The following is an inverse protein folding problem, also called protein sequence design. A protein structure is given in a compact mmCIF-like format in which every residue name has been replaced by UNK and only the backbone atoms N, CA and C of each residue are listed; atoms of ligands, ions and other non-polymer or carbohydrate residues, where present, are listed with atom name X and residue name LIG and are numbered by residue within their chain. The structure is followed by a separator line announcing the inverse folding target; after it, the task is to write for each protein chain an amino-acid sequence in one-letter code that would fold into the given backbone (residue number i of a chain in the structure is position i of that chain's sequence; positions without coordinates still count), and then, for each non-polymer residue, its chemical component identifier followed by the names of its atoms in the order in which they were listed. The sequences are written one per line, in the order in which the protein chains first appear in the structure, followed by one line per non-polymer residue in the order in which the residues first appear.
data_IF_607613328527
#
_entry.id   IF_607613328527
#
_cell.length_a   1.000
_cell.length_b   1.000
_cell.length_c   1.000
_cell.angle_alpha   90.00
_cell.angle_beta   90.00
_cell.angle_gamma   90.00
#
_symmetry.space_group_name_H-M   'P 1'
#
loop_
_entity.id
_entity.type
_entity.pdbx_description
1 polymer ?
#
# COMPACT_ATOMS: atom_id res chain seq x y z
N UNK A 1 6.72 -3.97 -3.74
CA UNK A 1 6.91 -3.38 -1.98
C UNK A 1 5.96 -2.28 -1.74
N UNK A 2 5.70 -2.22 -0.47
CA UNK A 2 4.87 -1.51 0.17
C UNK A 2 4.99 -1.18 1.56
N UNK A 3 4.89 -0.42 2.33
CA UNK A 3 5.08 0.46 3.56
C UNK A 3 3.51 0.11 3.72
N UNK A 4 3.09 0.32 5.30
CA UNK A 4 1.60 -0.04 5.90
C UNK A 4 1.51 0.12 7.41
N UNK A 5 0.60 0.76 8.13
CA UNK A 5 0.66 0.45 9.31
C UNK A 5 1.62 0.82 10.48
N UNK A 6 1.94 0.80 11.35
CA UNK A 6 3.00 0.67 12.38
C UNK A 6 3.39 -0.81 12.85
N UNK A 7 4.46 -0.88 12.76
CA UNK A 7 5.57 -2.19 12.95
C UNK A 7 5.32 -2.71 14.43
N UNK A 8 5.28 -4.00 14.76
CA UNK A 8 5.56 -4.02 16.42
C UNK A 8 6.45 -3.56 17.13
N UNK A 9 6.10 -3.32 18.25
CA UNK A 9 6.72 -2.55 19.50
C UNK A 9 8.05 -3.23 19.14
N UNK A 10 8.69 -4.08 19.43
CA UNK A 10 9.62 -5.13 19.14
C UNK A 10 10.61 -4.71 17.96
N UNK A 11 9.89 -4.29 16.91
CA UNK A 11 10.70 -4.06 15.88
C UNK A 11 10.85 -2.58 15.69
N UNK A 12 10.29 -1.56 16.20
CA UNK A 12 10.50 -0.34 16.43
C UNK A 12 11.73 -0.28 17.42
N UNK A 13 11.57 -0.58 18.28
CA UNK A 13 12.85 -1.25 19.51
C UNK A 13 13.96 -0.71 18.82
N UNK A 14 13.83 -2.46 18.16
CA UNK A 14 15.30 -2.79 17.34
C UNK A 14 15.53 -1.51 16.38
N UNK A 15 14.63 -1.34 15.73
CA UNK A 15 15.12 -0.23 14.62
C UNK A 15 15.72 1.29 15.74
N UNK A 16 15.37 1.63 16.53
CA UNK A 16 16.04 2.33 17.65
C UNK A 16 17.52 1.83 17.89
N UNK A 17 17.44 0.88 18.39
CA UNK A 17 18.91 0.29 19.01
C UNK A 17 19.37 0.40 18.22
N UNK A 18 19.47 0.29 16.49
CA UNK A 18 20.41 -0.05 15.51
C UNK A 18 20.93 1.66 15.15
N UNK A 19 19.84 2.96 15.52
CA UNK A 19 20.15 3.82 14.88
C UNK A 19 20.33 5.18 16.24
N UNK A 20 21.24 5.15 16.66
CA UNK A 20 21.79 6.43 17.47
C UNK A 20 21.41 7.47 17.10
N UNK A 21 20.90 8.38 15.79
CA UNK A 21 20.23 9.25 16.36
C UNK A 21 18.85 9.31 16.09
N UNK A 22 18.61 8.22 15.43
CA UNK A 22 16.84 8.14 15.25
C UNK A 22 16.63 7.59 17.03
N UNK A 23 17.15 6.73 17.68
CA UNK A 23 17.09 6.82 18.93
C UNK A 23 17.14 7.86 20.19
N UNK A 24 17.83 9.07 19.52
CA UNK A 24 17.89 10.74 20.13
C UNK A 24 16.70 11.45 19.51
N UNK A 25 16.50 11.17 18.63
CA UNK A 25 15.11 11.94 17.70
C UNK A 25 14.13 11.54 18.86
N UNK A 26 13.52 10.25 18.82
CA UNK A 26 12.43 9.09 18.90
C UNK A 26 12.74 8.73 20.41
N UNK A 27 13.32 9.47 21.67
CA UNK A 27 13.40 8.08 22.86
C UNK A 27 12.13 7.45 23.71
N UNK A 28 12.63 5.96 23.79
CA UNK A 28 11.44 5.18 24.46
C UNK A 28 12.20 5.47 26.16
N UNK A 29 11.04 5.01 26.69
CA UNK A 29 11.14 4.59 28.16
C UNK A 29 11.17 3.03 27.95
N UNK A 30 11.71 2.51 29.35
CA UNK A 30 12.12 1.30 29.68
C UNK A 30 11.41 0.63 29.43
N UNK A 31 9.78 0.85 29.73
CA UNK A 31 8.42 -0.17 28.57
C UNK A 31 8.85 -0.86 27.16
N UNK A 32 9.41 0.42 26.68
CA UNK A 32 9.67 0.38 25.42
C UNK A 32 8.51 1.20 24.53
N UNK A 33 7.96 1.11 22.76
CA UNK A 33 7.15 1.71 22.49
C UNK A 33 5.62 1.27 22.76
N UNK A 34 4.90 2.37 23.09
CA UNK A 34 3.43 2.07 23.03
C UNK A 34 2.39 2.62 21.92
N UNK A 35 1.05 2.71 22.01
CA UNK A 35 0.27 3.46 21.05
C UNK A 35 0.60 4.82 21.29
N UNK A 36 0.74 5.08 23.03
CA UNK A 36 0.99 6.86 22.97
C UNK A 36 2.13 7.18 22.68
N UNK A 37 3.44 6.35 22.58
CA UNK A 37 4.40 6.56 21.78
C UNK A 37 4.45 6.73 20.65
N UNK A 38 3.54 6.00 19.71
CA UNK A 38 3.30 6.65 18.40
C UNK A 38 2.90 7.45 18.26
N UNK A 39 2.15 8.18 18.70
CA UNK A 39 0.90 9.53 18.67
C UNK A 39 2.46 10.18 18.92
N UNK A 40 2.91 10.48 20.20
CA UNK A 40 3.46 11.47 20.40
C UNK A 40 4.83 11.57 19.01
N UNK A 41 4.65 10.20 18.46
CA UNK A 41 6.35 10.62 17.66
C UNK A 41 6.14 10.75 16.13
N UNK A 42 4.63 10.72 15.42
CA UNK A 42 4.34 10.78 14.87
C UNK A 42 3.73 12.69 14.96
N UNK A 43 3.06 13.08 16.09
CA UNK A 43 3.15 14.26 16.61
C UNK A 43 4.48 15.44 16.32
N UNK A 44 5.32 14.95 17.07
CA UNK A 44 6.82 15.23 16.86
C UNK A 44 7.12 15.92 15.53
N UNK A 45 7.37 14.49 14.92
CA UNK A 45 7.39 14.32 13.27
C UNK A 45 6.62 16.06 12.59
N UNK A 46 5.41 15.89 12.85
CA UNK A 46 5.21 17.40 11.67
C UNK A 46 4.92 18.47 12.68
N UNK A 47 4.95 18.15 14.13
CA UNK A 47 4.70 19.75 14.46
C UNK A 47 5.95 20.40 15.00
N UNK A 48 7.17 19.94 15.26
CA UNK A 48 8.87 19.97 16.08
C UNK A 48 9.73 19.76 14.55
N UNK A 49 9.40 19.13 13.76
CA UNK A 49 10.79 18.44 12.32
C UNK A 49 10.06 18.82 11.31
N UNK A 50 8.99 18.63 10.79
CA UNK A 50 8.71 19.05 9.33
C UNK A 50 8.08 20.36 9.41
N UNK A 51 8.76 21.29 9.80
CA UNK A 51 8.33 22.84 10.03
C UNK A 51 9.21 23.76 9.48
N UNK A 52 8.89 24.90 8.68
CA UNK A 52 10.16 25.36 8.18
C UNK A 52 11.20 26.38 8.93
N UNK A 53 10.94 26.14 10.17
CA UNK A 53 12.39 26.84 11.45
C UNK A 53 12.82 25.22 11.76
N UNK A 54 12.59 24.00 11.53
CA UNK A 54 13.58 22.90 11.78
C UNK A 54 14.05 21.76 10.31
N UNK A 55 13.12 23.10 9.29
CA UNK A 55 14.08 22.34 8.08
C UNK A 55 15.26 21.39 8.24
N UNK A 56 16.29 22.62 8.59
CA UNK A 56 17.95 22.16 8.32
C UNK A 56 18.01 21.24 9.42
N UNK A 57 17.35 21.09 10.09
CA UNK A 57 17.70 20.00 11.48
C UNK A 57 17.00 19.23 10.55
N UNK A 58 16.13 18.74 10.31
CA UNK A 58 15.52 17.58 9.93
C UNK A 58 16.32 16.84 8.76
N UNK A 59 17.06 17.73 7.83
CA UNK A 59 18.17 17.47 6.83
C UNK A 59 19.35 17.15 7.13
N UNK A 60 19.83 17.43 8.70
CA UNK A 60 20.96 17.17 9.24
C UNK A 60 20.41 15.20 9.63
N UNK A 61 19.62 15.77 10.23
CA UNK A 61 19.20 13.80 10.69
C UNK A 61 19.44 13.07 9.82
N UNK A 62 18.52 13.33 8.75
CA UNK A 62 18.43 12.16 7.54
C UNK A 62 19.92 11.79 7.05
N UNK A 63 20.42 13.01 6.93
CA UNK A 63 22.21 12.60 6.58
C UNK A 63 22.58 12.30 7.60
N UNK A 64 22.63 12.58 8.73
CA UNK A 64 23.20 11.87 9.91
C UNK A 64 22.85 9.74 9.88
N UNK A 65 21.64 10.13 9.83
CA UNK A 65 20.88 8.44 9.72
C UNK A 65 21.41 7.75 8.44
N UNK A 66 21.53 8.18 6.72
CA UNK A 66 21.84 8.01 6.01
C UNK A 66 23.94 7.32 6.04
N UNK A 67 24.33 8.13 6.65
CA UNK A 67 26.34 8.46 6.74
C UNK A 67 25.95 7.17 8.03
N UNK A 68 25.42 6.83 9.07
CA UNK A 68 25.30 6.05 10.03
C UNK A 68 25.04 4.12 9.70
N UNK A 69 23.76 4.73 8.34
CA UNK A 69 23.39 3.41 7.89
C UNK A 69 24.54 2.84 6.69
N UNK A 70 25.32 3.72 6.15
CA UNK A 70 26.09 3.04 5.06
C UNK A 70 27.54 2.75 5.30
N UNK A 71 27.98 3.14 6.84
CA UNK A 71 29.09 2.50 7.33
C UNK A 71 28.89 1.02 8.25
N UNK A 72 27.30 0.20 7.91
CA UNK A 72 26.94 -0.94 8.50
C UNK A 72 27.32 -1.77 7.48
N UNK A 73 28.14 -3.35 7.64
CA UNK A 73 28.20 -4.15 6.84
C UNK A 73 26.88 -4.59 6.21
N UNK A 74 26.40 -4.99 6.89
CA UNK A 74 24.90 -5.35 6.87
C UNK A 74 23.56 -4.56 7.24
N UNK A 75 22.65 -4.74 6.12
CA UNK A 75 21.52 -3.94 6.42
C UNK A 75 20.15 -4.34 6.67
N UNK A 76 19.62 -3.96 7.62
CA UNK A 76 18.06 -4.52 7.79
C UNK A 76 17.20 -3.75 6.41
N UNK A 77 16.01 -4.25 6.69
CA UNK A 77 15.28 -4.17 5.20
C UNK A 77 14.73 -2.80 5.80
N UNK A 78 14.16 -2.20 6.43
CA UNK A 78 14.18 -0.76 6.81
C UNK A 78 15.11 0.10 6.66
N UNK A 79 16.62 -0.59 6.96
CA UNK A 79 17.82 0.61 6.51
C UNK A 79 18.07 0.56 5.11
N UNK A 80 17.36 -0.57 4.61
CA UNK A 80 17.88 -0.65 3.29
C UNK A 80 16.75 0.58 2.21
N UNK A 81 15.50 0.10 2.87
CA UNK A 81 13.90 0.95 2.55
C UNK A 81 14.53 2.61 1.94
N UNK A 82 15.13 2.78 3.73
CA UNK A 82 16.07 4.81 4.24
C UNK A 82 16.21 4.95 3.15
N UNK A 83 17.64 4.33 2.49
CA UNK A 83 18.74 4.73 1.41
C UNK A 83 17.35 4.54 0.27
N UNK A 84 16.72 4.04 -0.03
CA UNK A 84 16.22 3.78 -1.13
C UNK A 84 15.27 5.16 -1.36
N UNK A 85 14.43 5.60 -0.29
CA UNK A 85 13.69 6.80 -0.10
C UNK A 85 14.37 8.22 -0.40
N UNK A 86 15.63 7.87 0.37
CA UNK A 86 16.34 9.37 0.33
C UNK A 86 16.94 9.16 -1.21
N UNK A 87 17.23 8.24 -1.81
CA UNK A 87 17.58 8.51 -3.28
C UNK A 87 16.24 8.81 -4.27
N UNK A 88 14.88 8.53 -3.71
CA UNK A 88 13.71 8.79 -4.66
C UNK A 88 13.46 10.27 -4.33
N UNK A 89 13.53 10.92 -2.81
CA UNK A 89 12.54 12.05 -2.59
C UNK A 89 13.54 13.26 -1.82
N UNK A 90 15.20 12.33 -1.80
CA UNK A 90 15.85 13.45 -1.30
C UNK A 90 16.13 13.56 0.18
N UNK A 91 17.06 14.56 0.95
CA UNK A 91 17.24 14.00 2.45
C UNK A 91 16.55 15.31 3.36
N UNK A 92 15.27 15.37 3.01
CA UNK A 92 14.46 16.58 3.94
C UNK A 92 13.22 16.51 3.65
N UNK A 93 12.79 15.28 3.11
CA UNK A 93 11.32 14.38 3.53
C UNK A 93 11.21 13.87 4.24
N UNK A 94 10.02 14.43 5.93
CA UNK A 94 9.71 13.36 7.11
C UNK A 94 8.96 12.19 6.34
N UNK A 95 8.85 11.56 5.56
CA UNK A 95 8.48 10.38 5.89
C UNK A 95 9.39 9.06 5.43
N UNK A 96 10.59 9.63 5.05
CA UNK A 96 11.63 9.26 5.46
C UNK A 96 11.90 8.30 6.95
N UNK A 97 11.84 8.93 7.67
CA UNK A 97 11.76 8.47 9.23
C UNK A 97 10.40 7.59 9.63
N UNK A 98 9.55 7.68 8.41
CA UNK A 98 8.74 6.24 8.70
C UNK A 98 9.04 4.89 8.39
N UNK A 99 10.11 5.01 7.48
CA UNK A 99 10.79 3.25 7.59
C UNK A 99 10.78 2.74 8.73
N UNK A 100 10.93 3.56 9.63
CA UNK A 100 11.45 2.87 10.80
C UNK A 100 10.28 2.45 11.87
N UNK A 101 9.47 2.85 11.41
CA UNK A 101 8.15 2.66 12.30
C UNK A 101 6.90 2.13 11.39
N UNK A 102 6.91 2.24 10.26
CA UNK A 102 5.86 1.01 9.74
C UNK A 102 6.39 -0.23 9.67
N UNK A 103 5.70 -1.60 9.08
CA UNK A 103 5.97 -2.71 8.59
C UNK A 103 6.27 -2.77 7.07
N UNK A 104 7.01 -3.40 6.63
CA UNK A 104 7.85 -3.41 5.44
C UNK A 104 6.95 -4.94 4.42
N UNK A 105 5.95 -4.86 3.38
CA UNK A 105 5.43 -5.88 3.12
C UNK A 105 6.18 -6.03 1.62
N UNK A 106 7.08 -7.47 1.24
CA UNK A 106 7.21 -7.79 -0.12
C UNK A 106 5.99 -8.70 -0.92
N UNK A 107 5.46 -8.33 -1.57
CA UNK A 107 4.41 -9.08 -2.36
C UNK A 107 4.57 -9.87 -3.73
N UNK A 108 4.18 -11.16 -3.85
CA UNK A 108 4.54 -11.51 -4.98
C UNK A 108 3.84 -11.58 -5.56
N UNK A 109 4.23 -11.93 -7.01
CA UNK A 109 3.12 -12.07 -8.60
C UNK A 109 1.89 -12.76 -7.92
N UNK A 110 0.49 -11.92 -8.12
CA UNK A 110 -0.94 -12.83 -7.62
C UNK A 110 -0.72 -12.70 -5.95
N UNK A 111 -0.62 -11.97 -5.18
CA UNK A 111 -0.76 -11.76 -3.71
C UNK A 111 -1.07 -10.50 -3.59
N UNK A 112 -2.01 -10.21 -3.25
CA UNK A 112 -2.86 -9.11 -2.63
C UNK A 112 -2.80 -8.92 -0.80
N UNK A 113 -3.28 -7.57 -0.13
CA UNK A 113 -3.19 -7.51 0.98
C UNK A 113 -4.35 -6.02 1.34
N UNK A 114 -5.00 -5.67 2.24
CA UNK A 114 -6.20 -4.84 2.23
C UNK A 114 -5.80 -4.04 3.58
N UNK A 115 -5.64 -3.00 3.02
CA UNK A 115 -5.23 -1.64 4.03
C UNK A 115 -7.01 -1.56 4.39
N UNK A 116 -6.94 -0.48 5.87
CA UNK A 116 -8.05 -0.36 6.48
C UNK A 116 -8.30 1.28 6.61
N UNK A 117 -9.15 1.67 6.59
CA UNK A 117 -9.21 3.38 6.97
C UNK A 117 -8.33 3.72 8.27
N UNK A 118 -7.83 4.88 7.43
CA UNK A 118 -6.88 5.37 8.28
C UNK A 118 -5.39 5.08 9.03
N UNK A 119 -5.22 3.89 8.21
CA UNK A 119 -4.41 3.11 8.35
C UNK A 119 -2.74 4.04 7.05
N UNK A 120 -1.80 4.33 7.60
CA UNK A 120 -1.11 5.09 6.89
C UNK A 120 -0.15 3.61 5.88
N UNK A 121 -0.12 4.44 4.55
CA UNK A 121 0.82 3.61 3.72
C UNK A 121 1.31 4.50 2.78
N UNK A 122 2.24 3.71 2.24
CA UNK A 122 2.79 3.61 0.75
C UNK A 122 3.25 2.73 0.12
N UNK A 123 3.18 3.14 -1.02
CA UNK A 123 3.68 1.91 -2.45
C UNK A 123 5.31 2.36 -2.61
N UNK A 124 6.03 1.17 -2.43
CA UNK A 124 7.28 1.67 -2.73
C UNK A 124 7.75 1.33 -4.40
N UNK A 125 7.47 0.08 -4.98
CA UNK A 125 8.63 -0.40 -5.86
C UNK A 125 7.62 -1.19 -6.23
N UNK A 126 7.06 -1.89 -7.86
CA UNK A 126 6.55 -3.00 -8.40
C UNK A 126 5.10 -1.99 -8.98
N UNK A 127 4.08 -3.46 -9.60
CA UNK A 127 3.25 -2.74 -10.25
C UNK A 127 2.18 -3.57 -9.22
N UNK A 128 1.04 -2.65 -8.92
CA UNK A 128 -0.55 -2.99 -9.06
C UNK A 128 -1.52 -2.93 -9.10
N UNK A 129 -2.76 -3.49 -8.98
CA UNK A 129 -3.81 -2.77 -9.16
C UNK A 129 -4.44 -2.81 -7.69
N UNK A 130 -4.89 -1.12 -7.71
CA UNK A 130 -5.56 -0.88 -6.28
C UNK A 130 -6.89 -0.61 -6.93
N UNK A 131 -8.12 -1.11 -6.00
CA UNK A 131 -9.38 -0.94 -5.33
C UNK A 131 -9.32 -0.36 -4.12
N UNK A 132 -10.54 1.24 -4.56
CA UNK A 132 -10.66 2.04 -3.00
C UNK A 132 -12.26 1.75 -3.36
N UNK A 133 -12.97 2.32 -2.06
CA UNK A 133 -13.82 3.67 -2.76
C UNK A 133 -13.29 4.47 -3.00
N UNK A 134 -14.37 5.24 -3.70
CA UNK A 134 -14.20 6.98 -4.05
C UNK A 134 -14.20 7.73 -3.21
N UNK A 135 -13.17 8.46 -2.86
CA UNK A 135 -13.49 9.54 -1.68
C UNK A 135 -12.10 10.49 -2.12
N UNK A 136 -12.58 11.87 -2.46
CA UNK A 136 -11.54 12.61 -2.19
C UNK A 136 -10.25 13.06 -0.93
N UNK A 137 -10.55 12.25 0.45
CA UNK A 137 -10.12 13.01 1.33
C UNK A 137 -8.92 12.04 1.78
N UNK A 138 -7.62 12.07 0.50
CA UNK A 138 -6.39 11.76 0.51
C UNK A 138 -5.73 12.60 1.66
N UNK A 139 -5.42 12.12 2.45
CA UNK A 139 -4.57 12.79 3.66
C UNK A 139 -3.09 12.38 3.37
N UNK A 140 -2.06 13.06 2.91
CA UNK A 140 -0.43 13.12 3.14
C UNK A 140 -0.23 13.05 4.18
N UNK A 141 1.03 12.35 4.47
CA UNK A 141 2.01 12.47 5.29
C UNK A 141 3.40 12.84 4.98
N UNK A 142 3.64 12.05 3.55
CA UNK A 142 5.35 12.63 3.18
C UNK A 142 5.50 11.56 2.13
N UNK A 143 6.58 11.75 1.13
CA UNK A 143 6.95 11.14 -0.07
C UNK A 143 5.93 11.90 -1.09
N UNK A 144 6.39 12.94 -1.00
CA UNK A 144 5.40 13.81 -1.63
C UNK A 144 5.51 15.44 -2.06
N UNK A 145 5.51 16.07 -3.25
CA UNK A 145 5.70 17.23 -2.95
C UNK A 145 4.37 18.26 -2.56
N UNK A 146 3.16 17.18 -2.55
CA UNK A 146 1.59 18.01 -2.61
C UNK A 146 1.52 18.15 -0.96
N UNK A 147 -0.09 19.32 -0.72
CA UNK A 147 0.22 19.66 0.53
C UNK A 147 -0.43 18.95 1.12
N UNK A 148 0.37 18.57 2.65
CA UNK A 148 0.13 17.79 3.65
C UNK A 148 -1.03 18.86 4.41
N UNK A 149 -1.77 17.68 4.95
CA UNK A 149 -2.72 18.30 5.91
C UNK A 149 -2.60 18.05 7.27
N UNK A 150 -1.20 18.20 7.99
CA UNK A 150 -0.39 17.55 9.27
C UNK A 150 -1.30 17.44 10.16
N UNK A 151 -2.27 18.53 10.53
CA UNK A 151 -3.11 18.51 11.90
C UNK A 151 -4.35 17.48 11.58
N UNK A 152 -5.11 17.30 10.39
CA UNK A 152 -5.78 16.20 10.39
C UNK A 152 -5.15 15.01 10.10
N UNK A 153 -4.09 14.36 9.44
CA UNK A 153 -3.20 13.55 9.91
C UNK A 153 -3.08 12.77 10.66
N UNK A 154 -2.70 13.81 12.08
CA UNK A 154 -2.11 13.02 12.97
C UNK A 154 -3.50 13.13 13.85
N UNK A 155 -4.70 13.61 13.94
CA UNK A 155 -5.67 12.96 14.19
C UNK A 155 -6.43 11.73 13.73
N UNK A 156 -6.69 11.94 12.67
CA UNK A 156 -6.87 10.38 11.90
C UNK A 156 -6.55 9.29 12.25
N UNK A 157 -5.38 9.27 11.96
CA UNK A 157 -4.03 8.36 11.81
C UNK A 157 -4.70 7.59 13.33
N UNK A 158 -5.09 5.66 13.08
CA UNK A 158 -4.73 4.60 13.89
C UNK A 158 -3.49 4.32 14.37
N UNK A 159 -3.24 4.61 15.49
CA UNK A 159 -1.91 4.47 16.19
C UNK A 159 -1.68 2.74 17.46
N UNK A 160 -2.02 2.15 16.21
CA UNK A 160 -2.05 0.43 16.43
C UNK A 160 -0.84 -0.45 15.96
N UNK A 161 -0.05 -1.36 16.66
CA UNK A 161 0.55 -2.03 16.53
C UNK A 161 0.26 -3.62 15.37
N UNK A 162 0.14 -3.75 14.21
CA UNK A 162 -1.01 -4.12 13.34
C UNK A 162 -0.31 -4.81 12.07
N UNK A 163 0.41 -6.34 12.50
CA UNK A 163 0.74 -6.56 11.20
C UNK A 163 -0.19 -8.22 10.67
N UNK A 164 0.30 -8.08 9.12
CA UNK A 164 -1.14 -8.40 8.00
C UNK A 164 -0.15 -9.23 7.44
N UNK A 165 -0.91 -10.30 6.97
CA UNK A 165 -0.51 -11.19 6.25
C UNK A 165 -0.90 -10.62 4.82
N UNK A 166 -0.25 -11.55 3.43
CA UNK A 166 -0.41 -11.27 2.16
C UNK A 166 -1.39 -12.58 2.05
N UNK A 167 -2.10 -12.14 1.30
CA UNK A 167 -3.11 -12.88 0.69
C UNK A 167 -3.01 -13.52 -0.59
N UNK A 168 -3.23 -14.44 -0.84
CA UNK A 168 -2.69 -15.09 -2.58
C UNK A 168 -4.44 -15.42 -3.15
N UNK A 169 -5.43 -14.75 -2.42
CA UNK A 169 -6.65 -14.86 -2.97
C UNK A 169 -7.07 -16.78 -2.54
N UNK A 170 -8.76 -16.72 -3.31
CA UNK A 170 -9.15 -18.16 -3.37
C UNK A 170 -9.27 -18.49 -4.70
N UNK A 171 -8.63 -19.35 -5.03
CA UNK A 171 -8.49 -19.80 -6.82
C UNK A 171 -10.21 -20.90 -6.78
N UNK A 172 -10.99 -20.86 -7.68
CA UNK A 172 -11.43 -21.49 -8.60
C UNK A 172 -10.56 -22.60 -9.85
N UNK A 173 -11.32 -23.60 -10.26
CA UNK A 173 -11.34 -24.55 -11.33
C UNK A 173 -11.03 -23.75 -12.78
N UNK A 174 -11.47 -22.62 -12.58
CA UNK A 174 -11.52 -21.89 -14.19
C UNK A 174 -10.73 -20.32 -14.18
N UNK A 175 -9.90 -20.42 -13.46
CA UNK A 175 -9.05 -19.74 -13.84
C UNK A 175 -9.54 -17.84 -13.16
N UNK A 176 -10.27 -18.16 -12.00
CA UNK A 176 -10.43 -16.97 -11.35
C UNK A 176 -10.22 -17.18 -9.85
N UNK A 177 -9.49 -16.09 -9.29
CA UNK A 177 -9.08 -15.73 -8.09
C UNK A 177 -9.89 -14.81 -7.31
N UNK A 178 -10.41 -14.87 -6.22
CA UNK A 178 -11.04 -13.78 -5.18
C UNK A 178 -10.25 -13.15 -4.05
N UNK A 179 -10.18 -11.90 -4.20
CA UNK A 179 -9.59 -11.99 -3.18
C UNK A 179 -10.65 -10.46 -2.27
N UNK A 180 -10.96 -11.34 -1.16
CA UNK A 180 -12.22 -10.91 -0.52
C UNK A 180 -11.56 -9.82 0.39
N UNK A 181 -12.26 -8.35 0.76
CA UNK A 181 -11.80 -7.73 1.15
C UNK A 181 -12.11 -7.55 3.09
N UNK A 182 -13.04 -8.12 3.22
CA UNK A 182 -14.03 -8.35 4.50
C UNK A 182 -14.48 -6.78 4.62
N UNK A 183 -15.10 -6.36 3.67
CA UNK A 183 -15.98 -5.00 3.21
C UNK A 183 -16.89 -5.38 1.72
N UNK A 184 -18.16 -4.63 2.20
CA UNK A 184 -19.21 -5.33 1.33
C UNK A 184 -19.24 -4.09 0.06
N UNK A 185 -18.03 -3.05 0.18
CA UNK A 185 -18.17 -1.64 -0.92
C UNK A 185 -17.21 -2.70 -1.93
N UNK A 186 -16.13 -3.13 -1.75
CA UNK A 186 -15.94 -3.89 -2.96
C UNK A 186 -14.44 -5.32 -3.02
N UNK A 187 -14.52 -5.94 -4.14
CA UNK A 187 -13.75 -6.62 -3.95
C UNK A 187 -13.11 -6.93 -5.08
N UNK A 188 -11.92 -7.72 -5.06
CA UNK A 188 -11.13 -7.61 -6.79
C UNK A 188 -11.06 -9.22 -7.09
N UNK A 189 -11.58 -9.57 -8.03
CA UNK A 189 -11.52 -10.65 -8.90
C UNK A 189 -10.28 -10.84 -9.82
N UNK A 190 -9.42 -11.61 -10.11
CA UNK A 190 -8.73 -12.17 -11.13
C UNK A 190 -8.98 -12.76 -12.02
N UNK A 191 -9.06 -12.68 -13.61
CA UNK A 191 -9.68 -13.57 -14.16
C UNK A 191 -8.55 -13.48 -15.13
N UNK A 192 -8.37 -15.42 -15.19
CA UNK A 192 -7.26 -15.63 -16.16
C UNK A 192 -7.81 -16.60 -17.35
N UNK A 193 -8.81 -16.77 -18.39
CA UNK A 193 -9.00 -17.81 -18.71
C UNK A 193 -7.80 -18.80 -19.79
N UNK A 194 -7.89 -19.57 -18.98
CA UNK A 194 -6.99 -21.07 -19.39
C UNK A 194 -7.08 -21.90 -20.57
N UNK A 195 -6.36 -22.81 -21.18
CA UNK A 195 -6.27 -23.68 -22.01
C UNK A 195 -7.48 -23.66 -23.13
N UNK A 196 -7.50 -22.18 -23.49
CA UNK A 196 -9.00 -21.75 -24.61
C UNK A 196 -10.28 -22.13 -23.66
N UNK A 197 -10.19 -22.59 -22.57
CA UNK A 197 -11.69 -21.66 -22.03
C UNK A 197 -12.30 -20.67 -22.24
N UNK A 198 -13.55 -20.74 -21.66
CA UNK A 198 -14.22 -19.52 -21.17
C UNK A 198 -14.74 -19.22 -20.15
N UNK A 199 -15.02 -18.33 -19.50
CA UNK A 199 -15.26 -17.65 -18.03
C UNK A 199 -16.48 -17.35 -18.16
N UNK A 200 -17.65 -17.31 -17.84
CA UNK A 200 -18.89 -17.06 -17.54
C UNK A 200 -18.87 -16.45 -16.41
N UNK A 201 -19.74 -15.24 -16.00
CA UNK A 201 -19.82 -14.90 -15.13
C UNK A 201 -21.46 -13.75 -15.14
N UNK A 202 -21.65 -13.56 -14.06
CA UNK A 202 -23.08 -12.54 -13.71
C UNK A 202 -22.55 -12.07 -12.48
N UNK A 203 -22.90 -10.48 -12.58
CA UNK A 203 -22.50 -9.55 -11.70
C UNK A 203 -23.96 -8.88 -10.96
N UNK A 204 -24.12 -9.11 -9.39
CA UNK A 204 -25.13 -8.62 -8.70
C UNK A 204 -25.20 -6.78 -8.95
N UNK A 205 -24.38 -6.64 -8.90
CA UNK A 205 -23.47 -4.80 -8.70
C UNK A 205 -23.01 -4.52 -10.12
N UNK A 206 -22.70 -3.65 -10.21
CA UNK A 206 -22.12 -2.26 -11.21
C UNK A 206 -20.33 -3.30 -11.02
N UNK A 207 -19.68 -3.62 -11.92
CA UNK A 207 -18.69 -4.17 -11.51
C UNK A 207 -17.34 -3.15 -13.31
N UNK A 208 -16.10 -3.00 -12.76
CA UNK A 208 -15.23 -2.35 -13.51
C UNK A 208 -14.40 -3.32 -13.68
N UNK A 209 -14.13 -3.72 -14.90
CA UNK A 209 -13.37 -4.40 -15.63
C UNK A 209 -11.70 -3.86 -16.34
N UNK A 210 -10.48 -3.99 -16.02
CA UNK A 210 -9.16 -3.75 -16.44
C UNK A 210 -8.47 -4.88 -17.02
N UNK A 211 -8.28 -4.68 -18.62
CA UNK A 211 -7.28 -5.70 -18.98
C UNK A 211 -5.99 -4.94 -18.83
N UNK A 212 -4.67 -5.95 -17.90
CA UNK A 212 -3.38 -5.65 -17.61
C UNK A 212 -2.93 -6.23 -19.14
N UNK A 213 -3.01 -7.28 -19.47
CA UNK A 213 -1.94 -8.16 -20.35
C UNK A 213 -2.56 -8.93 -21.33
N UNK A 214 -2.88 -9.02 -22.42
CA UNK A 214 -3.47 -9.56 -23.46
C UNK A 214 -4.60 -9.34 -23.96
N UNK A 215 -4.79 -9.71 -24.50
CA UNK A 215 -6.25 -9.42 -25.34
C UNK A 215 -7.60 -10.92 -24.98
N UNK A 216 -9.14 -10.34 -24.80
CA UNK A 216 -9.78 -11.12 -24.30
C UNK A 216 -11.41 -10.86 -25.38
N UNK A 217 -12.11 -11.78 -26.10
CA UNK A 217 -12.92 -11.43 -26.43
C UNK A 217 -14.17 -11.69 -25.28
N UNK A 218 -15.11 -10.51 -24.89
CA UNK A 218 -16.25 -10.75 -24.66
C UNK A 218 -17.17 -10.73 -24.27
N UNK A 219 -18.32 -11.53 -24.64
CA UNK A 219 -20.09 -12.04 -25.45
C UNK A 219 -21.03 -11.52 -24.05
N UNK A 220 -22.20 -11.05 -24.47
CA UNK A 220 -23.36 -11.27 -23.71
C UNK A 220 -24.46 -10.98 -24.43
N UNK A 221 -25.30 -11.82 -24.47
CA UNK A 221 -26.88 -12.16 -25.85
C UNK A 221 -25.89 -12.59 -27.07
N UNK A 222 -26.50 -11.55 -28.00
CA UNK A 222 -26.15 -11.20 -29.34
C UNK A 222 -24.83 -10.62 -29.93
N UNK A 223 -24.52 -10.02 -28.74
CA UNK A 223 -22.97 -8.44 -29.14
C UNK A 223 -21.63 -9.46 -28.43
N UNK A 224 -20.90 -9.23 -29.34
CA UNK A 224 -19.21 -9.24 -29.14
C UNK A 224 -18.34 -7.96 -28.59
N UNK A 225 -17.58 -7.95 -28.06
CA UNK A 225 -16.33 -6.87 -27.67
C UNK A 225 -15.31 -7.58 -27.85
N UNK A 226 -13.78 -7.16 -27.93
CA UNK A 226 -13.14 -7.18 -27.86
C UNK A 226 -12.46 -6.30 -26.95
N UNK A 227 -11.91 -6.97 -25.47
CA UNK A 227 -11.63 -6.11 -24.58
C UNK A 227 -10.23 -5.98 -24.65
N UNK A 228 -9.25 -4.54 -25.10
CA UNK A 228 -8.42 -4.63 -24.90
C UNK A 228 -7.13 -3.99 -24.04
N UNK A 229 -6.22 -4.74 -24.27
CA UNK A 229 -4.93 -4.43 -23.12
C UNK A 229 -4.82 -3.11 -22.71
N UNK A 230 -4.82 -2.65 -21.07
CA UNK A 230 -5.11 -1.47 -20.55
C UNK A 230 -6.21 -0.68 -20.55
N UNK A 231 -7.13 -1.11 -21.33
CA UNK A 231 -8.47 -0.87 -21.57
C UNK A 231 -9.53 -1.13 -19.79
N UNK A 232 -10.21 -0.19 -19.74
CA UNK A 232 -11.33 -0.29 -18.79
C UNK A 232 -12.53 -0.54 -19.36
N UNK A 233 -13.38 -1.06 -19.15
CA UNK A 233 -14.65 -1.67 -19.15
C UNK A 233 -15.68 -1.69 -17.95
N UNK A 234 -17.13 -1.11 -18.38
CA UNK A 234 -17.92 -1.27 -17.06
C UNK A 234 -18.87 -2.56 -17.75
N UNK A 235 -19.08 -3.12 -16.62
CA UNK A 235 -19.96 -4.85 -16.78
C UNK A 235 -21.07 -4.37 -15.83
N UNK A 236 -22.44 -4.10 -16.70
CA UNK A 236 -23.43 -3.90 -16.28
C UNK A 236 -24.55 -5.08 -15.48
N UNK A 237 -24.90 -4.80 -14.37
CA UNK A 237 -25.46 -5.72 -13.75
C UNK A 237 -26.63 -6.67 -14.16
N UNK A 238 -26.62 -7.91 -13.60
CA UNK A 238 -27.83 -9.33 -14.14
C UNK A 238 -27.71 -9.08 -15.62
N UNK A 239 -26.20 -9.02 -16.00
CA UNK A 239 -25.81 -9.44 -17.64
C UNK A 239 -24.87 -9.94 -17.43
N UNK A 240 -25.03 -11.85 -18.03
CA UNK A 240 -24.23 -12.76 -18.37
C UNK A 240 -23.25 -12.28 -19.24
N UNK A 241 -21.89 -12.16 -18.71
CA UNK A 241 -20.79 -12.36 -19.64
C UNK A 241 -20.43 -13.39 -20.20
N UNK A 242 -19.54 -13.55 -21.41
CA UNK A 242 -18.78 -14.71 -21.31
C UNK A 242 -17.53 -14.28 -22.07
N UNK A 243 -16.27 -14.14 -20.84
CA UNK A 243 -14.92 -14.30 -21.54
C UNK A 243 -14.09 -15.16 -22.08
N UNK A 244 -13.60 -14.63 -23.10
CA UNK A 244 -12.55 -15.67 -23.78
C UNK A 244 -10.74 -15.51 -24.66
N UNK A 245 -10.02 -15.86 -24.73
CA UNK A 245 -9.03 -15.71 -25.03
C UNK A 245 -7.64 -15.62 -24.35
N UNK A 246 -6.84 -14.99 -24.20
CA UNK A 246 -5.40 -15.29 -23.61
C UNK A 246 -4.96 -13.19 -22.84
N UNK A 247 -5.51 -13.55 -21.70
CA UNK A 247 -6.30 -11.66 -21.37
C UNK A 247 -5.30 -12.27 -19.68
N UNK A 248 -5.15 -11.64 -19.12
CA UNK A 248 -5.10 -11.14 -17.61
C UNK A 248 -6.04 -9.78 -17.15
N UNK A 249 -7.06 -9.89 -16.44
CA UNK A 249 -7.94 -9.03 -16.30
C UNK A 249 -8.59 -9.27 -15.01
N UNK A 250 -8.20 -7.82 -14.15
CA UNK A 250 -8.65 -7.31 -12.97
C UNK A 250 -10.46 -6.95 -13.30
N UNK A 251 -10.74 -7.74 -12.17
CA UNK A 251 -12.56 -6.96 -12.01
C UNK A 251 -13.06 -6.21 -10.64
N UNK A 252 -12.76 -5.24 -10.15
CA UNK A 252 -13.54 -4.75 -9.07
C UNK A 252 -15.32 -3.93 -9.02
N UNK A 253 -15.73 -4.99 -8.09
CA UNK A 253 -17.31 -5.34 -7.69
C UNK A 253 -17.38 -4.92 -6.39
N UNK A 254 -18.76 -4.48 -5.99
CA UNK A 254 -19.34 -4.91 -4.60
C UNK A 254 -19.54 -6.35 -4.40
N UNK A 255 -18.87 -6.37 -2.90
CA UNK A 255 -18.82 -8.03 -2.41
C UNK A 255 -20.41 -8.37 -1.53
N UNK A 256 -21.56 -7.94 -2.64
CA UNK A 256 -23.31 -8.18 -2.15
C UNK A 256 -23.61 -9.12 -3.38
#
# INVERSE_FOLDING_TARGET
MACYGFASAETIAKNLSENPILASLFPTSDSGPDEQYLKNTVQKMFYELDTPENKEKLTSSIKDIKAHIQTLADKSAHQSLCLTLIEQYGESDIGILFTFFFNILNLNKGQAFVISPDEPHAYISGDLVEAMVSSDNVVRGGLTPKFKDTQTLVEMLIYEFKERSASSGTSDTKGITKYETGYEEFMIEHLVPQNGESITQTYNSLAIAIVLEGEANCSFGNEKVMMENKTAYYIMPEIAITISGDASIFICRCDI
#
